data_IF_363616081295
#
_entry.id   IF_363616081295
#
_cell.length_a   1.000
_cell.length_b   1.000
_cell.length_c   1.000
_cell.angle_alpha   90.00
_cell.angle_beta   90.00
_cell.angle_gamma   90.00
#
_symmetry.space_group_name_H-M   'P 1'
#
loop_
_entity.id
_entity.type
_entity.pdbx_description
1 polymer ?
#
# COMPACT_ATOMS: atom_id res chain seq x y z
N UNK A 1 28.80 -3.39 -10.00
CA UNK A 1 28.22 -2.00 -9.53
C UNK A 1 27.24 -1.80 -10.82
N UNK A 2 26.17 -1.77 -10.54
CA UNK A 2 24.99 -1.00 -11.13
C UNK A 2 24.93 0.15 -10.62
N UNK A 3 25.30 1.20 -11.88
CA UNK A 3 24.38 2.29 -10.85
C UNK A 3 23.12 2.96 -10.81
N UNK A 4 22.74 2.45 -9.69
CA UNK A 4 21.26 2.93 -9.02
C UNK A 4 21.05 4.33 -10.25
N UNK A 5 19.44 3.53 -10.73
CA UNK A 5 19.25 5.17 -11.80
C UNK A 5 18.69 5.89 -10.76
N UNK A 6 19.15 6.64 -10.21
CA UNK A 6 18.24 7.50 -9.16
C UNK A 6 17.18 8.45 -10.00
N UNK A 7 16.00 8.19 -9.58
CA UNK A 7 15.32 9.22 -10.11
C UNK A 7 15.18 10.72 -10.00
N UNK A 8 15.54 11.47 -11.15
CA UNK A 8 15.42 13.00 -10.70
C UNK A 8 14.56 13.58 -10.35
N UNK A 9 14.25 13.96 -9.04
CA UNK A 9 13.19 14.85 -8.53
C UNK A 9 13.12 16.20 -8.72
N UNK A 10 12.56 16.70 -9.34
CA UNK A 10 12.26 18.47 -9.54
C UNK A 10 11.29 18.88 -7.78
N UNK A 11 12.57 19.25 -6.95
CA UNK A 11 12.04 19.59 -5.90
C UNK A 11 11.80 21.09 -5.58
N UNK A 12 11.44 22.01 -6.67
CA UNK A 12 11.10 22.97 -6.75
C UNK A 12 9.77 23.06 -7.38
N UNK A 13 9.37 22.12 -8.47
CA UNK A 13 7.86 22.00 -8.97
C UNK A 13 7.55 21.41 -7.37
N UNK A 14 7.68 20.31 -6.85
CA UNK A 14 7.13 19.83 -5.80
C UNK A 14 6.66 21.08 -4.65
N UNK A 15 7.32 21.94 -4.49
CA UNK A 15 6.94 23.33 -3.72
C UNK A 15 6.10 23.87 -4.18
N UNK A 16 6.30 24.22 -5.15
CA UNK A 16 4.98 25.31 -6.39
C UNK A 16 3.70 24.14 -6.33
N UNK A 17 4.18 22.77 -6.18
CA UNK A 17 2.40 21.80 -6.13
C UNK A 17 1.62 22.01 -4.91
N UNK A 18 2.26 22.17 -3.76
CA UNK A 18 2.28 22.09 -2.28
C UNK A 18 1.81 23.81 -2.09
N UNK A 19 2.09 24.56 -2.77
CA UNK A 19 1.67 25.85 -2.50
C UNK A 19 0.56 25.89 -3.39
N UNK A 20 0.29 25.26 -4.41
CA UNK A 20 -0.74 25.55 -5.21
C UNK A 20 -2.17 24.24 -4.86
N UNK A 21 -1.66 23.28 -4.41
CA UNK A 21 -2.71 22.28 -3.91
C UNK A 21 -3.88 22.50 -3.26
N UNK A 22 -4.43 21.87 -4.15
CA UNK A 22 -6.25 21.91 -3.70
C UNK A 22 -6.53 20.22 -3.14
N UNK A 23 -6.68 19.71 -1.74
CA UNK A 23 -6.78 18.65 -1.77
C UNK A 23 -7.71 18.14 -2.25
N UNK A 24 -9.09 19.36 -1.82
CA UNK A 24 -10.31 18.23 -2.68
C UNK A 24 -10.76 17.57 -4.21
N UNK A 25 -9.67 18.46 -5.05
CA UNK A 25 -9.41 18.65 -6.29
C UNK A 25 -8.09 18.93 -6.90
N UNK A 26 -7.09 17.81 -6.48
CA UNK A 26 -6.07 17.73 -7.27
C UNK A 26 -6.00 18.26 -8.65
N UNK A 27 -6.77 17.66 -9.22
CA UNK A 27 -6.57 17.75 -11.07
C UNK A 27 -7.15 19.36 -11.02
N UNK A 28 -7.28 19.72 -10.49
CA UNK A 28 -7.76 21.47 -10.76
C UNK A 28 -7.00 22.05 -10.12
N UNK A 29 -5.48 21.70 -9.36
CA UNK A 29 -4.41 23.05 -8.39
C UNK A 29 -4.34 23.05 -9.46
N UNK A 30 -2.96 24.62 -9.06
CA UNK A 30 -2.36 25.23 -9.62
C UNK A 30 -1.21 24.74 -10.70
N UNK A 31 -0.82 23.55 -10.14
CA UNK A 31 0.03 22.21 -11.15
C UNK A 31 -0.78 21.18 -10.81
N UNK A 32 -1.73 20.53 -11.79
CA UNK A 32 -2.41 19.45 -11.60
C UNK A 32 -1.70 18.21 -11.16
N UNK A 33 -2.49 17.07 -10.43
CA UNK A 33 -2.01 15.81 -10.19
C UNK A 33 -3.51 14.94 -11.07
N UNK A 34 -2.58 14.06 -11.78
CA UNK A 34 -3.72 12.35 -11.84
C UNK A 34 -3.60 11.70 -10.87
N UNK A 35 -4.78 11.98 -10.16
CA UNK A 35 -4.46 10.43 -9.01
C UNK A 35 -4.62 9.11 -9.87
N UNK A 36 -3.47 7.84 -9.43
CA UNK A 36 -3.65 6.91 -10.57
C UNK A 36 -3.79 5.34 -9.17
N UNK A 37 -4.21 6.14 -8.03
CA UNK A 37 -4.57 5.43 -7.16
C UNK A 37 -5.03 5.38 -5.68
N UNK A 38 -6.21 5.23 -5.09
CA UNK A 38 -6.60 5.48 -3.64
C UNK A 38 -6.09 4.65 -2.73
N UNK A 39 -5.35 4.25 -2.03
CA UNK A 39 -5.30 3.52 -0.99
C UNK A 39 -6.16 4.11 0.42
N UNK A 40 -5.73 3.27 1.23
CA UNK A 40 -6.84 3.26 2.49
C UNK A 40 -6.24 4.50 2.99
N UNK A 41 -5.16 4.53 3.54
CA UNK A 41 -4.36 6.19 4.47
C UNK A 41 -3.90 6.57 3.37
N UNK A 42 -3.48 6.60 2.03
CA UNK A 42 -2.62 7.76 1.11
C UNK A 42 -3.35 7.66 -0.47
N UNK A 43 -2.84 8.77 -0.94
CA UNK A 43 -2.99 8.57 -2.22
C UNK A 43 -1.83 8.89 -3.34
N UNK A 44 -1.90 7.50 -4.23
CA UNK A 44 -0.60 7.79 -5.38
C UNK A 44 -1.14 8.42 -6.53
N UNK A 45 -0.26 9.43 -6.89
CA UNK A 45 -0.70 10.48 -7.90
C UNK A 45 0.44 10.38 -8.85
N UNK A 46 0.22 11.25 -9.80
CA UNK A 46 1.16 11.83 -11.07
C UNK A 46 1.22 12.98 -11.11
N UNK A 47 2.62 13.72 -11.28
CA UNK A 47 2.23 15.24 -11.83
C UNK A 47 2.38 15.95 -13.02
N UNK A 48 1.46 15.95 -13.37
CA UNK A 48 1.30 16.79 -14.98
C UNK A 48 2.36 16.67 -15.46
N UNK A 49 3.57 16.92 -15.33
CA UNK A 49 4.83 17.81 -15.83
C UNK A 49 5.42 16.47 -16.73
N UNK A 50 6.59 17.04 -17.31
CA UNK A 50 7.02 15.88 -18.75
C UNK A 50 8.24 15.34 -17.98
N UNK A 51 8.93 16.35 -17.18
CA UNK A 51 10.05 15.90 -16.47
C UNK A 51 9.94 14.45 -15.51
N UNK A 52 8.44 14.75 -14.32
CA UNK A 52 8.30 14.04 -13.79
C UNK A 52 7.34 12.87 -14.25
N UNK A 53 7.12 12.49 -15.76
CA UNK A 53 6.01 11.36 -15.94
C UNK A 53 5.83 9.98 -15.67
N UNK A 54 7.29 9.90 -15.26
CA UNK A 54 7.77 8.59 -14.84
C UNK A 54 7.42 8.24 -13.51
N UNK A 55 7.08 9.04 -12.81
CA UNK A 55 7.09 8.85 -11.61
C UNK A 55 5.49 8.43 -10.66
N UNK A 56 5.49 8.30 -9.88
CA UNK A 56 4.39 7.58 -9.12
C UNK A 56 4.58 8.13 -7.48
N UNK A 57 3.70 9.14 -6.97
CA UNK A 57 4.16 9.73 -6.17
C UNK A 57 2.85 9.29 -4.96
N UNK A 58 3.82 8.79 -3.55
CA UNK A 58 2.53 8.80 -2.92
C UNK A 58 3.15 9.96 -1.33
N UNK A 59 2.04 10.81 -1.09
CA UNK A 59 2.07 12.27 -0.21
C UNK A 59 1.37 11.84 1.31
N UNK A 60 2.87 12.47 1.78
CA UNK A 60 2.57 12.23 3.03
C UNK A 60 2.59 12.84 4.52
N UNK A 61 1.39 13.65 4.58
CA UNK A 61 1.23 15.25 5.66
C UNK A 61 0.71 14.84 6.75
N UNK A 62 1.69 14.08 6.65
CA UNK A 62 1.18 13.65 8.45
C UNK A 62 2.57 14.26 9.28
N UNK A 63 3.59 14.70 9.56
CA UNK A 63 4.98 15.10 10.45
C UNK A 63 4.27 16.60 11.07
N UNK A 64 4.63 16.73 12.13
CA UNK A 64 4.56 17.91 12.58
C UNK A 64 5.89 18.72 12.85
N UNK A 65 6.58 17.78 12.36
CA UNK A 65 8.46 18.40 12.77
C UNK A 65 9.26 17.43 11.65
N UNK A 66 10.52 18.16 11.43
CA UNK A 66 11.65 16.80 10.62
C UNK A 66 12.14 16.02 11.54
N UNK A 67 11.88 15.84 12.84
CA UNK A 67 12.58 14.69 14.10
C UNK A 67 11.78 13.52 13.43
N UNK A 68 10.21 13.41 13.26
CA UNK A 68 9.18 13.18 13.15
C UNK A 68 9.53 12.28 11.66
N UNK A 69 9.84 13.32 10.48
CA UNK A 69 10.22 12.88 9.22
C UNK A 69 11.39 11.78 9.01
N UNK A 70 12.63 12.09 9.53
CA UNK A 70 13.88 11.40 9.96
C UNK A 70 13.50 9.94 10.15
N UNK A 71 13.13 9.99 11.60
CA UNK A 71 12.39 9.34 11.90
C UNK A 71 11.53 7.90 10.84
N UNK A 72 10.63 8.53 10.15
CA UNK A 72 10.18 7.71 9.44
C UNK A 72 11.18 7.19 8.23
N UNK A 73 11.66 8.01 7.48
CA UNK A 73 12.65 7.68 6.27
C UNK A 73 13.62 6.64 7.02
N UNK A 74 14.29 6.64 8.12
CA UNK A 74 14.97 5.45 8.69
C UNK A 74 14.13 4.35 8.53
N UNK A 75 12.94 4.30 8.97
CA UNK A 75 12.11 3.09 9.10
C UNK A 75 11.60 2.37 7.88
N UNK A 76 11.23 3.55 6.92
CA UNK A 76 11.38 3.22 5.95
C UNK A 76 12.40 2.38 4.60
N UNK A 77 13.62 3.01 5.32
CA UNK A 77 15.02 2.44 4.07
C UNK A 77 15.49 1.01 4.57
N UNK A 78 15.11 0.74 6.38
CA UNK A 78 15.74 0.19 6.73
C UNK A 78 14.74 -1.08 6.33
N UNK A 79 13.28 -0.93 6.15
CA UNK A 79 11.95 -1.95 5.32
C UNK A 79 12.41 -2.51 3.87
N UNK A 80 13.07 -1.28 3.35
CA UNK A 80 13.35 -1.47 1.72
C UNK A 80 14.53 -2.74 2.42
N UNK A 81 15.69 -2.07 3.19
CA UNK A 81 16.83 -2.83 3.23
C UNK A 81 16.69 -4.31 3.96
N UNK A 82 15.17 -5.13 4.32
CA UNK A 82 14.74 -6.26 4.66
C UNK A 82 13.99 -6.68 3.98
N UNK A 83 13.17 -6.15 2.96
CA UNK A 83 12.76 -6.86 1.69
C UNK A 83 13.91 -7.01 0.49
N UNK A 84 14.95 -6.74 0.63
CA UNK A 84 16.34 -6.92 -0.17
C UNK A 84 16.55 -8.09 0.34
N UNK A 85 17.00 -8.62 1.64
CA UNK A 85 17.14 -9.33 2.47
C UNK A 85 16.40 -10.92 2.13
N UNK A 86 14.95 -10.32 2.18
CA UNK A 86 14.11 -11.31 1.99
C UNK A 86 14.34 -11.65 0.23
N UNK A 87 14.38 -10.81 -0.71
CA UNK A 87 14.37 -11.63 -2.00
C UNK A 87 12.88 -10.58 -2.45
N UNK A 88 12.03 -10.08 -1.92
CA UNK A 88 11.17 -9.29 -2.63
C UNK A 88 12.20 -8.37 -3.14
N UNK A 89 11.79 -7.72 -4.48
CA UNK A 89 11.73 -7.08 -5.53
C UNK A 89 11.34 -5.74 -5.70
N UNK A 90 11.21 -4.47 -5.71
CA UNK A 90 11.08 -3.06 -5.52
C UNK A 90 10.93 -2.31 -6.65
N UNK A 91 10.53 -1.67 -7.83
CA UNK A 91 10.74 -0.40 -8.34
C UNK A 91 11.50 0.29 -7.90
N UNK A 92 12.29 0.80 -8.56
CA UNK A 92 13.32 2.27 -8.15
C UNK A 92 12.16 3.56 -6.91
N UNK A 93 13.11 3.29 -5.98
CA UNK A 93 12.59 4.23 -5.16
C UNK A 93 12.66 5.17 -4.43
N UNK A 94 12.46 6.08 -3.69
CA UNK A 94 13.16 6.94 -2.99
C UNK A 94 12.20 8.41 -2.04
N UNK A 95 12.73 8.46 -1.05
CA UNK A 95 11.85 10.07 -0.47
C UNK A 95 12.78 11.44 -0.81
N UNK A 96 11.29 12.27 -0.77
CA UNK A 96 11.70 13.78 -0.35
C UNK A 96 10.86 14.54 0.07
N UNK A 97 11.55 15.44 1.02
CA UNK A 97 10.89 16.45 2.45
C UNK A 97 10.86 17.92 1.84
N UNK A 98 9.16 18.30 1.80
CA UNK A 98 8.92 19.89 1.11
C UNK A 98 8.31 20.53 2.15
N UNK A 99 9.12 21.71 2.46
CA UNK A 99 8.54 22.63 3.83
C UNK A 99 7.71 23.69 2.72
N UNK A 100 6.53 23.69 3.03
CA UNK A 100 5.73 25.02 2.08
C UNK A 100 6.08 26.28 3.46
N UNK A 101 6.03 27.25 2.76
CA UNK A 101 6.36 28.89 3.23
C UNK A 101 5.29 29.12 4.34
N UNK A 102 4.06 28.37 4.30
CA UNK A 102 3.16 28.31 5.81
C UNK A 102 3.46 27.42 6.74
N UNK A 103 5.24 26.62 6.90
CA UNK A 103 5.53 25.64 7.58
C UNK A 103 5.08 24.42 7.87
N UNK A 104 4.13 23.86 6.60
CA UNK A 104 3.85 22.67 6.38
C UNK A 104 4.69 21.85 6.28
N UNK A 105 4.89 20.38 6.11
CA UNK A 105 6.04 19.53 6.39
C UNK A 105 5.44 18.41 5.39
N UNK A 106 5.58 18.02 4.49
CA UNK A 106 5.23 17.38 3.50
C UNK A 106 6.41 16.19 3.52
N UNK A 107 6.50 15.03 3.31
CA UNK A 107 7.01 13.45 3.10
C UNK A 107 6.63 12.99 1.50
N UNK A 108 7.38 13.14 0.21
CA UNK A 108 6.89 12.80 -0.37
C UNK A 108 7.60 11.08 -0.70
N UNK A 109 7.35 9.85 -1.13
CA UNK A 109 7.89 8.99 -0.85
C UNK A 109 7.30 8.73 -2.91
N UNK A 110 8.11 8.30 -3.25
CA UNK A 110 8.15 8.24 -4.65
C UNK A 110 9.07 6.96 -5.15
N UNK A 111 8.37 6.60 -6.93
CA UNK A 111 8.84 5.24 -6.76
C UNK A 111 8.59 5.29 -8.25
N UNK A 112 9.62 4.78 -9.28
CA UNK A 112 9.16 4.23 -11.05
C UNK A 112 7.98 3.86 -10.80
N UNK A 113 7.04 4.59 -12.04
CA UNK A 113 5.80 4.61 -12.37
C UNK A 113 5.74 3.35 -13.54
N UNK A 114 5.03 2.11 -12.88
CA UNK A 114 4.72 1.07 -13.90
C UNK A 114 3.68 1.51 -14.95
N UNK A 115 3.10 0.74 -16.31
CA UNK A 115 2.24 0.53 -16.81
C UNK A 115 1.00 0.05 -16.20
N UNK A 116 -0.19 0.54 -16.04
CA UNK A 116 -1.31 -0.03 -15.06
C UNK A 116 -1.81 -1.08 -15.16
N UNK A 117 -1.38 -1.81 -16.71
CA UNK A 117 -2.02 -2.88 -16.50
C UNK A 117 -0.67 -3.94 -16.70
N UNK A 118 0.01 -3.30 -16.06
CA UNK A 118 1.16 -4.41 -15.25
C UNK A 118 0.52 -4.64 -14.13
N UNK A 119 -0.14 -3.86 -13.62
CA UNK A 119 -0.59 -4.28 -12.25
C UNK A 119 -1.95 -4.82 -11.39
N UNK A 120 -1.79 -5.72 -10.76
CA UNK A 120 -2.50 -6.63 -10.55
C UNK A 120 -3.69 -6.78 -10.54
N UNK A 121 -4.45 -5.64 -10.08
CA UNK A 121 -5.88 -5.60 -10.06
C UNK A 121 -6.19 -4.97 -10.97
N UNK A 122 -5.51 -4.11 -12.10
CA UNK A 122 -6.28 -3.89 -13.27
C UNK A 122 -5.62 -5.14 -14.13
N UNK A 123 -4.81 -6.14 -14.11
CA UNK A 123 -4.25 -7.36 -14.76
C UNK A 123 -5.71 -8.64 -14.43
N UNK A 124 -5.66 -8.40 -13.15
CA UNK A 124 -7.69 -9.29 -12.90
C UNK A 124 -8.34 -9.54 -14.49
N UNK A 125 -8.44 -8.51 -14.79
CA UNK A 125 -9.66 -8.19 -15.79
C UNK A 125 -8.93 -8.50 -17.10
N UNK A 126 -7.68 -9.12 -17.47
CA UNK A 126 -7.40 -9.15 -19.49
C UNK A 126 -6.71 -10.70 -19.15
N UNK A 127 -6.79 -11.22 -17.75
CA UNK A 127 -6.02 -12.09 -18.42
C UNK A 127 -6.95 -13.38 -17.85
N UNK A 128 -6.85 -14.67 -18.12
CA UNK A 128 -7.85 -15.97 -18.01
C UNK A 128 -7.63 -15.99 -16.81
N UNK A 129 -8.32 -17.82 -16.73
CA UNK A 129 -8.69 -18.06 -15.21
C UNK A 129 -7.12 -18.92 -15.31
N UNK A 130 -6.38 -19.19 -16.08
CA UNK A 130 -5.40 -20.07 -15.64
C UNK A 130 -3.87 -19.00 -15.63
N UNK A 131 -4.26 -17.89 -16.01
CA UNK A 131 -3.18 -16.51 -15.84
C UNK A 131 -3.64 -16.16 -14.57
N UNK A 132 -4.58 -15.89 -13.73
CA UNK A 132 -5.11 -15.79 -12.46
C UNK A 132 -4.78 -16.65 -11.52
N UNK A 133 -4.57 -17.94 -11.87
CA UNK A 133 -3.95 -18.86 -10.86
C UNK A 133 -2.50 -19.08 -10.57
N UNK A 134 -1.91 -18.82 -12.03
CA UNK A 134 -0.33 -18.21 -12.01
C UNK A 134 0.17 -17.50 -11.03
N UNK A 135 -0.93 -15.40 -11.55
CA UNK A 135 -0.36 -15.15 -10.90
C UNK A 135 -0.44 -14.72 -9.69
N UNK A 136 -1.41 -15.67 -8.83
CA UNK A 136 -1.34 -15.70 -7.38
C UNK A 136 -0.64 -16.77 -6.51
N UNK A 137 -0.73 -17.99 -7.42
CA UNK A 137 0.85 -18.75 -7.35
C UNK A 137 1.66 -17.97 -6.61
N UNK A 138 2.30 -17.18 -7.84
CA UNK A 138 3.48 -16.49 -8.22
C UNK A 138 3.60 -15.23 -6.59
N UNK A 139 2.41 -14.75 -6.61
CA UNK A 139 2.50 -13.94 -5.24
C UNK A 139 2.10 -14.75 -3.82
N UNK A 140 1.82 -15.91 -3.75
CA UNK A 140 2.03 -16.72 -2.33
C UNK A 140 3.32 -17.23 -1.92
N UNK A 141 4.07 -17.13 -3.56
CA UNK A 141 5.65 -17.65 -3.25
C UNK A 141 6.29 -16.28 -3.29
N UNK A 142 6.05 -14.96 -3.08
CA UNK A 142 6.95 -14.04 -2.57
C UNK A 142 6.40 -13.72 -0.96
N UNK A 143 4.87 -13.95 -1.05
CA UNK A 143 4.25 -14.01 0.30
C UNK A 143 5.32 -14.72 1.27
N UNK A 144 5.33 -15.99 0.89
CA UNK A 144 6.04 -17.18 1.92
C UNK A 144 7.33 -16.90 2.33
N UNK A 145 8.27 -15.96 1.43
CA UNK A 145 9.32 -15.57 1.45
C UNK A 145 9.57 -14.70 2.66
N UNK A 146 8.72 -13.84 3.09
CA UNK A 146 8.49 -13.10 4.19
C UNK A 146 8.38 -13.80 5.48
N UNK A 147 7.78 -14.73 5.63
CA UNK A 147 7.51 -15.54 6.72
C UNK A 147 8.61 -16.57 7.08
N UNK A 148 9.18 -17.02 5.86
CA UNK A 148 10.41 -18.13 5.82
C UNK A 148 11.56 -17.22 6.82
N UNK A 149 12.01 -15.92 5.99
CA UNK A 149 12.46 -15.12 6.53
C UNK A 149 12.07 -14.82 8.27
N UNK A 150 11.14 -14.31 8.54
CA UNK A 150 10.68 -14.36 10.01
C UNK A 150 10.99 -15.41 10.53
N UNK A 151 10.85 -16.76 10.64
CA UNK A 151 10.92 -18.32 10.93
C UNK A 151 12.82 -18.02 11.65
N UNK A 152 13.27 -17.74 10.23
CA UNK A 152 14.63 -17.71 10.59
C UNK A 152 15.24 -16.57 11.57
N UNK A 153 14.90 -15.24 11.74
CA UNK A 153 14.93 -13.98 11.98
C UNK A 153 14.58 -14.42 13.74
N UNK A 154 13.57 -15.02 13.93
CA UNK A 154 13.34 -15.23 15.37
C UNK A 154 13.45 -15.18 16.46
N UNK A 155 13.69 -14.59 17.59
CA UNK A 155 12.69 -13.78 17.63
C UNK A 155 13.07 -12.18 17.65
N UNK A 156 14.27 -12.12 16.85
CA UNK A 156 14.67 -10.68 16.76
C UNK A 156 14.56 -9.69 16.21
N UNK A 157 13.78 -10.15 14.71
CA UNK A 157 13.12 -9.29 13.49
C UNK A 157 12.03 -10.34 13.07
N UNK A 158 11.10 -8.88 12.91
CA UNK A 158 9.99 -9.80 12.05
C UNK A 158 9.00 -9.03 11.30
N UNK A 159 8.67 -9.44 9.89
CA UNK A 159 8.17 -8.40 8.61
C UNK A 159 7.17 -8.97 8.40
N UNK A 160 6.35 -7.71 8.30
CA UNK A 160 5.11 -7.68 7.98
C UNK A 160 5.12 -7.19 6.16
N UNK A 161 4.14 -7.73 5.64
CA UNK A 161 3.60 -6.86 4.14
C UNK A 161 1.92 -7.00 3.65
N UNK A 162 1.52 -6.03 3.18
CA UNK A 162 0.11 -6.34 2.63
C UNK A 162 -0.08 -7.15 1.37
N UNK A 163 -0.18 -8.10 1.13
CA UNK A 163 -0.78 -8.83 0.01
C UNK A 163 -1.44 -8.09 -0.94
N UNK A 164 -2.20 -6.95 -0.84
CA UNK A 164 -3.34 -6.90 -1.69
C UNK A 164 -3.18 -7.08 -3.07
N UNK A 165 -3.99 -7.57 -4.16
CA UNK A 165 -3.63 -7.76 -5.39
C UNK A 165 -2.90 -6.03 -6.59
N UNK A 166 -3.35 -5.71 -5.95
CA UNK A 166 -3.33 -3.84 -6.53
C UNK A 166 -1.55 -3.64 -6.18
N UNK A 167 -0.64 -4.21 -4.93
CA UNK A 167 0.47 -4.21 -4.84
C UNK A 167 1.22 -5.01 -5.13
N UNK A 168 1.21 -5.82 -6.32
CA UNK A 168 2.17 -6.83 -7.18
C UNK A 168 1.91 -5.58 -8.56
N UNK A 169 3.06 -6.05 -9.49
CA UNK A 169 3.20 -5.58 -10.60
C UNK A 169 4.48 -6.76 -11.46
N UNK A 170 3.77 -6.85 -12.50
CA UNK A 170 4.72 -8.03 -13.43
C UNK A 170 5.69 -6.91 -13.78
N UNK A 171 7.04 -7.26 -13.57
CA UNK A 171 8.20 -6.71 -13.85
C UNK A 171 8.41 -6.98 -15.91
N UNK A 172 9.06 -6.10 -16.50
CA UNK A 172 8.98 -6.17 -18.07
C UNK A 172 7.67 -6.18 -18.89
N UNK A 173 6.86 -6.10 -17.65
CA UNK A 173 5.11 -6.34 -18.48
C UNK A 173 5.22 -5.91 -19.86
N UNK A 174 4.92 -6.65 -20.85
CA UNK A 174 4.88 -6.42 -22.49
C UNK A 174 3.13 -6.35 -22.54
N UNK A 175 2.86 -5.75 -23.52
CA UNK A 175 1.66 -5.37 -23.85
C UNK A 175 1.33 -6.47 -24.98
N UNK A 176 -0.16 -6.89 -24.77
CA UNK A 176 -0.33 -8.36 -25.55
C UNK A 176 -0.12 -9.55 -25.48
N UNK A 177 1.32 -9.84 -24.56
CA UNK A 177 2.11 -10.80 -24.52
C UNK A 177 1.14 -12.40 -24.29
N UNK A 178 0.07 -12.11 -23.70
CA UNK A 178 -0.40 -13.22 -23.16
C UNK A 178 -0.82 -13.12 -21.42
N UNK A 179 -1.09 -14.04 -21.39
CA UNK A 179 -1.67 -14.84 -20.00
C UNK A 179 -0.06 -14.33 -19.32
N UNK A 180 0.20 -14.42 -17.99
CA UNK A 180 1.27 -14.50 -17.06
C UNK A 180 1.64 -15.86 -16.86
N UNK A 181 2.92 -16.35 -17.00
CA UNK A 181 3.35 -17.58 -16.34
C UNK A 181 3.67 -17.32 -15.14
N UNK A 182 3.97 -19.00 -14.41
CA UNK A 182 4.43 -19.40 -12.88
C UNK A 182 5.21 -18.48 -13.10
N UNK A 183 6.05 -18.44 -11.48
CA UNK A 183 6.85 -17.75 -11.65
C UNK A 183 8.32 -16.38 -12.29
N UNK A 184 6.89 -15.75 -12.45
CA UNK A 184 6.99 -14.23 -13.30
C UNK A 184 7.55 -13.05 -12.43
N UNK A 185 8.61 -12.52 -12.86
CA UNK A 185 8.98 -11.67 -11.80
C UNK A 185 8.18 -10.55 -11.44
N UNK A 186 8.32 -10.52 -10.13
CA UNK A 186 6.95 -9.15 -9.86
C UNK A 186 7.46 -8.07 -8.93
N UNK A 187 6.88 -6.84 -8.45
CA UNK A 187 7.22 -5.49 -8.18
C UNK A 187 6.22 -5.76 -7.15
N UNK A 188 6.82 -5.41 -5.88
CA UNK A 188 5.94 -5.24 -4.62
C UNK A 188 5.94 -3.69 -4.91
N UNK A 189 4.88 -3.18 -4.95
CA UNK A 189 4.37 -1.92 -4.54
C UNK A 189 4.51 -0.34 -3.52
N UNK A 190 3.56 -1.69 -1.88
CA UNK A 190 3.34 -0.77 -1.19
C UNK A 190 4.11 -1.07 0.04
N UNK A 191 5.08 0.29 -0.06
CA UNK A 191 6.59 0.63 0.82
C UNK A 191 6.01 1.41 1.74
N UNK A 192 5.05 2.13 1.53
CA UNK A 192 4.80 3.46 2.45
C UNK A 192 3.85 3.60 3.79
N UNK A 193 3.92 1.62 4.00
CA UNK A 193 3.72 1.67 5.54
C UNK A 193 4.73 0.29 6.10
N UNK A 194 5.96 1.03 6.62
CA UNK A 194 6.90 0.13 6.82
C UNK A 194 6.36 -1.38 7.66
N UNK A 195 5.83 -2.16 7.72
CA UNK A 195 5.65 -2.76 9.13
C UNK A 195 6.86 -3.75 9.34
N UNK A 196 7.53 -3.63 10.54
CA UNK A 196 8.14 -4.34 10.67
C UNK A 196 8.62 -4.19 12.52
N UNK A 197 9.15 -5.17 13.11
CA UNK A 197 9.27 -5.50 14.67
C UNK A 197 10.96 -5.53 14.76
N UNK A 198 11.02 -5.05 15.77
CA UNK A 198 12.64 -5.33 16.13
C UNK A 198 12.27 -6.31 17.78
N UNK A 199 12.76 -7.02 17.73
CA UNK A 199 12.66 -7.83 19.74
C UNK A 199 11.01 -7.38 20.07
N UNK A 200 10.36 -7.61 19.16
CA UNK A 200 8.89 -7.32 19.21
C UNK A 200 8.26 -5.89 19.11
N UNK A 201 9.19 -5.06 19.11
CA UNK A 201 8.61 -3.58 19.04
C UNK A 201 8.12 -3.19 17.72
N UNK A 202 7.20 -2.88 17.45
CA UNK A 202 7.08 -2.27 15.78
C UNK A 202 7.63 -0.43 15.93
N UNK A 203 8.40 -0.90 14.81
CA UNK A 203 9.30 0.36 14.55
C UNK A 203 8.80 1.37 13.59
N UNK A 204 7.18 1.46 13.30
CA UNK A 204 6.54 2.37 12.95
C UNK A 204 5.53 2.89 13.98
N UNK A 205 5.45 4.52 13.53
CA UNK A 205 4.77 4.92 14.31
C UNK A 205 3.54 5.37 13.56
N UNK A 206 3.20 4.14 14.22
CA UNK A 206 1.19 3.78 13.59
C UNK A 206 0.33 4.78 14.01
N UNK A 207 0.68 5.94 15.11
CA UNK A 207 -0.76 6.74 15.31
C UNK A 207 -0.86 7.84 14.58
N UNK A 208 0.55 8.05 13.08
CA UNK A 208 0.79 8.76 12.44
C UNK A 208 -0.17 8.65 11.09
N UNK A 209 -0.79 7.80 11.03
CA UNK A 209 -1.75 7.85 10.26
C UNK A 209 -3.31 7.79 11.38
N UNK A 210 -3.21 7.98 12.18
CA UNK A 210 -4.84 8.25 12.88
C UNK A 210 -4.87 10.04 12.30
N UNK A 211 -3.85 11.10 12.65
CA UNK A 211 -4.23 12.26 11.94
C UNK A 211 -5.22 12.43 10.65
N UNK A 212 -5.14 11.81 9.92
CA UNK A 212 -6.72 12.42 9.35
C UNK A 212 -8.07 12.62 9.71
N UNK A 213 -8.15 12.08 10.90
CA UNK A 213 -9.44 11.38 11.69
C UNK A 213 -9.49 12.45 12.65
N UNK A 214 -10.30 13.10 13.45
CA UNK A 214 -11.14 14.38 14.12
C UNK A 214 -10.18 13.51 15.46
N UNK A 215 -9.64 14.75 16.50
CA UNK A 215 -8.68 14.72 17.18
C UNK A 215 -8.93 13.92 18.66
N UNK A 216 -10.76 14.20 18.80
CA UNK A 216 -11.39 13.20 20.25
C UNK A 216 -11.55 11.86 19.74
N UNK A 217 -11.91 11.46 18.42
CA UNK A 217 -11.48 9.84 17.66
C UNK A 217 -10.30 9.09 17.96
N UNK A 218 -9.22 9.81 17.75
CA UNK A 218 -7.76 9.09 17.47
C UNK A 218 -7.54 8.16 18.88
N UNK A 219 -7.87 8.80 20.16
CA UNK A 219 -8.08 8.10 20.93
C UNK A 219 -8.46 6.68 21.86
N UNK A 220 -9.86 6.53 20.61
CA UNK A 220 -10.56 5.83 21.01
C UNK A 220 -9.95 4.92 19.93
N UNK A 221 -10.26 5.17 18.62
CA UNK A 221 -8.87 4.29 17.21
C UNK A 221 -7.56 3.81 17.78
N UNK A 222 -7.07 4.21 18.52
CA UNK A 222 -5.30 3.61 18.77
C UNK A 222 -5.96 2.69 19.88
N UNK A 223 -7.00 2.87 20.84
CA UNK A 223 -7.17 1.98 21.57
C UNK A 223 -7.53 0.65 21.78
N UNK A 224 -8.48 0.38 20.64
CA UNK A 224 -9.21 -0.19 20.60
C UNK A 224 -9.65 -0.80 18.87
N UNK A 225 -9.22 -0.16 17.72
CA UNK A 225 -8.28 -1.00 16.75
C UNK A 225 -7.16 -0.92 16.24
N UNK A 226 -6.24 0.24 16.64
CA UNK A 226 -4.95 0.02 15.63
C UNK A 226 -3.51 -1.32 16.14
N UNK A 227 -3.68 -2.00 16.94
CA UNK A 227 -3.05 -3.04 17.18
C UNK A 227 -3.63 -3.97 16.24
N UNK A 228 -4.71 -4.66 16.22
CA UNK A 228 -5.53 -5.34 15.62
C UNK A 228 -5.40 -5.25 14.13
N UNK A 229 -5.45 -3.90 13.22
CA UNK A 229 -5.36 -3.47 12.26
C UNK A 229 -4.09 -3.83 11.63
N UNK A 230 -3.21 -3.91 12.29
CA UNK A 230 -1.49 -4.15 12.74
C UNK A 230 -1.05 -4.97 12.25
N UNK A 231 -1.67 -6.09 13.64
CA UNK A 231 -1.30 -7.55 13.83
C UNK A 231 -2.00 -8.34 12.71
N UNK A 232 -2.86 -7.91 11.48
CA UNK A 232 -3.20 -8.82 10.20
C UNK A 232 -2.03 -8.75 9.72
N UNK A 233 -1.34 -8.04 9.49
CA UNK A 233 -0.45 -8.31 8.39
C UNK A 233 1.00 -8.29 8.67
N UNK A 234 1.05 -9.33 10.07
CA UNK A 234 1.91 -10.05 10.61
C UNK A 234 1.61 -11.55 10.39
N UNK A 235 0.08 -12.06 10.11
CA UNK A 235 -0.17 -13.45 9.88
C UNK A 235 -0.31 -13.41 8.20
N UNK A 236 0.25 -14.40 8.34
CA UNK A 236 0.51 -14.84 6.86
C UNK A 236 -0.76 -15.27 6.38
N UNK A 237 -1.78 -15.91 6.87
CA UNK A 237 -2.84 -16.84 6.56
C UNK A 237 -3.66 -15.30 6.50
N UNK A 238 -4.02 -14.73 7.85
CA UNK A 238 -4.57 -13.20 7.23
C UNK A 238 -4.21 -12.68 5.76
N UNK A 239 -3.41 -12.53 5.59
CA UNK A 239 -2.67 -11.60 4.55
C UNK A 239 -2.86 -12.27 3.05
N UNK A 240 -2.62 -14.05 3.33
CA UNK A 240 -3.37 -14.50 2.06
C UNK A 240 -5.05 -14.48 1.67
N UNK A 241 -5.75 -14.36 2.77
CA UNK A 241 -7.52 -14.16 2.71
C UNK A 241 -7.64 -12.88 2.56
N UNK A 242 -6.91 -11.67 2.81
CA UNK A 242 -7.21 -10.48 2.63
C UNK A 242 -6.67 -9.63 0.80
N UNK A 243 -5.49 -10.77 0.11
CA UNK A 243 -5.47 -11.21 -1.33
C UNK A 243 -6.71 -11.77 -2.16
N UNK A 244 -7.18 -12.91 -1.63
CA UNK A 244 -8.15 -13.27 -2.23
C UNK A 244 -9.60 -12.24 -2.33
N UNK A 245 -9.49 -11.60 -0.98
CA UNK A 245 -10.95 -10.74 -1.15
C UNK A 245 -11.01 -9.46 -1.37
N UNK A 246 -9.63 -9.52 -2.21
CA UNK A 246 -9.53 -8.04 -3.24
C UNK A 246 -10.22 -8.38 -4.18
N UNK A 247 -10.51 -9.64 -4.81
CA UNK A 247 -11.29 -10.57 -5.99
C UNK A 247 -12.82 -9.95 -5.94
N UNK A 248 -13.08 -9.53 -4.44
CA UNK A 248 -14.44 -9.58 -4.42
C UNK A 248 -14.64 -8.09 -4.80
N UNK A 249 -13.65 -7.04 -4.09
CA UNK A 249 -13.31 -6.05 -3.96
C UNK A 249 -13.34 -5.33 -5.68
N UNK A 250 -12.73 -5.99 -6.47
CA UNK A 250 -12.52 -5.67 -8.01
C UNK A 250 -13.75 -6.10 -9.03
N UNK A 251 -14.82 -6.71 -8.48
CA UNK A 251 -15.93 -7.69 -9.24
C UNK A 251 -15.18 -8.79 -9.64
N UNK A 252 -14.31 -9.61 -9.15
CA UNK A 252 -13.87 -11.00 -9.88
C UNK A 252 -14.40 -12.14 -8.88
N UNK A 253 -15.69 -12.23 -8.22
CA UNK A 253 -15.77 -12.90 -7.91
C UNK A 253 -16.42 -14.41 -7.97
N UNK A 254 -16.15 -14.50 -9.29
CA UNK A 254 -16.07 -15.94 -9.61
C UNK A 254 -14.92 -16.75 -10.09
N UNK A 255 -13.95 -16.24 -9.29
CA UNK A 255 -12.36 -16.66 -9.59
C UNK A 255 -12.37 -17.28 -7.97
N UNK A 256 -12.90 -16.74 -7.31
CA UNK A 256 -12.69 -16.69 -5.48
C UNK A 256 -12.79 -18.29 -5.38
N UNK A 257 -13.35 -18.85 -5.71
CA UNK A 257 -13.75 -20.50 -4.86
C UNK A 257 -12.34 -21.24 -6.13
N UNK A 258 -11.96 -21.29 -7.29
CA UNK A 258 -10.89 -21.55 -7.62
C UNK A 258 -9.37 -21.18 -6.84
N UNK A 259 -9.73 -19.94 -6.59
CA UNK A 259 -8.52 -19.23 -5.68
C UNK A 259 -8.24 -20.48 -4.31
N UNK A 260 -9.64 -20.27 -3.71
CA UNK A 260 -9.50 -21.37 -1.88
C UNK A 260 -8.71 -22.77 -2.81
N UNK A 261 -9.12 -23.09 -3.08
CA UNK A 261 -8.79 -24.48 -3.77
C UNK A 261 -7.29 -24.67 -4.22
N UNK A 262 -6.79 -23.33 -4.42
CA UNK A 262 -5.79 -23.36 -4.82
C UNK A 262 -4.78 -23.00 -4.02
N UNK A 263 -5.34 -22.30 -2.81
CA UNK A 263 -4.59 -21.85 -1.72
C UNK A 263 -4.57 -22.98 -0.47
N UNK A 264 -5.67 -23.63 -0.39
CA UNK A 264 -5.56 -24.58 0.44
C UNK A 264 -4.36 -25.80 -0.28
N UNK A 265 -4.44 -26.07 -1.18
CA UNK A 265 -3.43 -26.95 -1.83
C UNK A 265 -2.04 -26.58 -1.58
N UNK A 266 -2.03 -25.11 -1.78
CA UNK A 266 -0.56 -24.16 -1.36
C UNK A 266 -0.05 -24.31 -0.14
N UNK A 267 -1.36 -24.22 1.19
CA UNK A 267 -0.74 -23.90 2.56
C UNK A 267 -0.42 -25.75 2.63
N UNK A 268 -0.92 -26.86 2.16
CA UNK A 268 -0.77 -28.17 2.46
C UNK A 268 0.67 -28.82 1.94
N UNK A 269 0.97 -28.14 0.87
CA UNK A 269 2.38 -28.96 -0.35
C UNK A 269 3.40 -27.77 0.19
N UNK A 270 3.34 -26.42 -0.33
CA UNK A 270 4.37 -25.28 -0.49
C UNK A 270 4.47 -24.74 0.82
N UNK A 271 3.63 -24.38 1.67
CA UNK A 271 3.58 -23.56 3.00
C UNK A 271 3.42 -24.19 4.04
N UNK A 272 3.93 -25.69 3.76
CA UNK A 272 3.62 -26.50 5.31
C UNK A 272 4.54 -25.94 6.66
N UNK A 273 5.48 -25.38 6.43
CA UNK A 273 5.73 -24.75 7.83
C UNK A 273 5.33 -23.40 8.15
N UNK A 274 4.62 -22.87 7.22
CA UNK A 274 3.67 -21.88 8.00
C UNK A 274 2.90 -22.36 8.83
N UNK A 275 2.01 -23.78 8.96
CA UNK A 275 1.07 -24.41 9.97
C UNK A 275 -0.14 -22.98 9.51
N UNK A 276 -0.56 -22.92 8.10
CA UNK A 276 -1.71 -22.42 8.20
C UNK A 276 -2.81 -22.91 7.60
N UNK A 277 -4.31 -22.98 8.82
CA UNK A 277 -5.30 -23.84 8.66
C UNK A 277 -6.01 -23.68 7.23
N UNK A 278 -6.62 -24.45 6.64
CA UNK A 278 -7.89 -23.99 5.39
C UNK A 278 -8.44 -23.07 5.27
N UNK A 279 -8.72 -22.73 4.58
CA UNK A 279 -9.58 -21.53 4.35
C UNK A 279 -10.97 -22.06 3.48
N UNK A 280 -11.87 -21.04 3.68
CA UNK A 280 -13.15 -21.40 3.03
C UNK A 280 -13.52 -19.97 2.26
N UNK A 281 -14.11 -20.51 1.30
CA UNK A 281 -15.21 -19.22 0.52
C UNK A 281 -15.84 -18.31 1.19
N UNK A 282 -16.28 -18.57 2.34
CA UNK A 282 -17.85 -18.21 3.72
C UNK A 282 -16.50 -17.18 4.39
N UNK A 283 -15.64 -17.64 4.49
CA UNK A 283 -14.58 -16.75 5.33
C UNK A 283 -13.66 -15.70 4.57
N UNK A 284 -13.68 -16.05 3.36
CA UNK A 284 -12.78 -14.21 2.60
C UNK A 284 -14.11 -13.80 2.23
N UNK A 285 -15.69 -14.08 2.16
CA UNK A 285 -16.69 -13.07 1.97
C UNK A 285 -16.82 -12.20 3.56
N UNK A 286 -16.89 -13.20 4.63
CA UNK A 286 -17.15 -12.59 5.54
C UNK A 286 -16.07 -11.41 6.19
N UNK A 287 -14.96 -11.60 5.55
CA UNK A 287 -13.43 -10.99 5.93
C UNK A 287 -13.56 -9.39 5.33
N UNK A 288 -14.12 -10.17 3.69
CA UNK A 288 -14.43 -9.08 2.95
C UNK A 288 -15.48 -7.48 3.64
N UNK A 289 -16.38 -8.32 3.76
CA UNK A 289 -18.02 -7.16 4.65
C UNK A 289 -17.13 -6.61 5.66
N UNK A 290 -16.30 -7.22 6.24
CA UNK A 290 -15.89 -6.55 7.66
C UNK A 290 -14.75 -5.72 7.34
N UNK A 291 -13.72 -5.61 6.33
CA UNK A 291 -12.68 -4.99 5.94
C UNK A 291 -13.47 -3.99 5.27
N UNK A 292 -14.40 -4.09 4.21
CA UNK A 292 -15.19 -3.17 3.80
C UNK A 292 -15.94 -2.36 4.82
N UNK A 293 -16.69 -3.15 5.91
CA UNK A 293 -17.34 -2.15 6.61
C UNK A 293 -16.45 -0.77 7.37
N UNK A 294 -15.26 -1.62 7.71
CA UNK A 294 -14.02 -0.46 8.74
C UNK A 294 -13.95 0.28 7.92
N UNK A 295 -12.92 -0.29 6.72
CA UNK A 295 -12.62 1.14 5.80
C UNK A 295 -13.53 2.41 5.47
N UNK A 296 -15.06 1.79 5.50
CA UNK A 296 -16.01 3.31 5.25
C UNK A 296 -16.49 3.72 5.96
N UNK A 297 -16.36 2.70 7.33
CA UNK A 297 -16.40 3.63 8.82
C UNK A 297 -15.02 5.13 9.01
N UNK A 298 -14.14 4.44 8.60
CA UNK A 298 -12.44 5.28 8.77
C UNK A 298 -12.58 6.77 7.69
N UNK A 299 -13.28 6.35 6.28
CA UNK A 299 -13.43 7.38 5.47
C UNK A 299 -14.62 8.08 5.87
N UNK A 300 -15.32 7.54 6.64
CA UNK A 300 -16.76 8.70 6.79
C UNK A 300 -15.69 9.56 8.45
N UNK A 301 -14.97 9.10 8.64
CA UNK A 301 -14.55 9.75 10.18
C UNK A 301 -13.50 10.77 9.23
N UNK A 302 -12.47 11.12 8.66
CA UNK A 302 -12.08 11.64 7.57
C UNK A 302 -12.63 12.81 6.75
N UNK A 303 -13.70 12.60 6.14
CA UNK A 303 -14.84 13.17 5.40
C UNK A 303 -15.56 14.20 6.70
N UNK A 304 -15.65 13.87 7.60
CA UNK A 304 -16.22 14.82 8.91
C UNK A 304 -15.61 15.74 9.48
N UNK A 305 -13.64 15.01 9.55
CA UNK A 305 -13.11 15.65 10.13
C UNK A 305 -12.41 16.98 9.43
N UNK A 306 -12.75 16.73 7.95
CA UNK A 306 -12.37 17.40 6.65
C UNK A 306 -13.51 18.82 6.48
N UNK A 307 -14.63 18.15 6.87
CA UNK A 307 -16.30 19.12 7.37
C UNK A 307 -15.82 19.94 8.36
N UNK A 308 -15.26 19.99 9.40
CA UNK A 308 -15.28 20.23 10.89
C UNK A 308 -13.84 21.31 10.36
N UNK A 309 -12.64 20.73 9.83
CA UNK A 309 -11.76 21.70 9.78
C UNK A 309 -12.29 22.87 8.80
N UNK A 310 -12.43 22.81 7.52
CA UNK A 310 -12.65 23.39 6.67
C UNK A 310 -14.48 24.29 6.77
N UNK A 311 -14.79 23.85 6.97
CA UNK A 311 -16.32 24.57 7.31
C UNK A 311 -16.37 25.45 8.53
N UNK A 312 -16.22 24.50 9.63
CA UNK A 312 -16.97 25.24 11.13
C UNK A 312 -15.37 26.03 11.51
N UNK A 313 -14.07 25.29 10.85
CA UNK A 313 -12.66 26.03 11.67
C UNK A 313 -11.82 27.23 10.76
N UNK A 314 -12.37 26.96 9.29
CA UNK A 314 -12.05 27.38 8.06
C UNK A 314 -10.49 27.25 8.29
N UNK A 315 -9.87 26.36 8.64
CA UNK A 315 -8.56 25.99 8.08
C UNK A 315 -8.46 24.97 7.04
N UNK A 316 -7.02 24.44 6.62
CA UNK A 316 -6.76 23.44 5.60
C UNK A 316 -6.60 22.28 6.23
N UNK A 317 -6.97 21.47 5.31
CA UNK A 317 -7.38 19.68 5.76
C UNK A 317 -6.20 19.18 4.47
N UNK A 318 -5.24 18.72 4.91
CA UNK A 318 -4.14 18.35 3.78
C UNK A 318 -4.31 17.29 3.47
N UNK A 319 -5.32 16.24 3.57
CA UNK A 319 -5.26 14.95 3.20
C UNK A 319 -6.47 14.95 1.59
N UNK A 320 -5.70 14.33 0.73
CA UNK A 320 -7.17 13.82 -0.16
C UNK A 320 -7.32 12.87 -0.04
N UNK A 321 -8.56 12.71 -0.14
CA UNK A 321 -9.52 11.74 0.06
C UNK A 321 -10.23 10.83 -0.87
N UNK A 322 -10.54 9.73 -1.29
CA UNK A 322 -11.34 8.93 -2.30
C UNK A 322 -12.53 9.54 -2.37
N UNK A 323 -13.14 9.79 -3.95
CA UNK A 323 -14.39 10.03 -4.27
C UNK A 323 -14.98 8.84 -3.67
N UNK A 324 -16.27 9.06 -4.50
CA UNK A 324 -17.34 7.72 -3.98
C UNK A 324 -16.36 6.17 -4.99
N UNK A 325 -16.30 5.41 -3.58
CA UNK A 325 -15.63 4.14 -4.76
C UNK A 325 -17.07 3.13 -5.08
N UNK A 326 -16.94 2.74 -6.40
CA UNK A 326 -17.86 1.44 -7.06
C UNK A 326 -17.36 0.68 -6.06
N UNK A 327 -17.97 -0.65 -5.32
CA UNK A 327 -17.53 -1.68 -4.56
C UNK A 327 -18.39 -2.86 -4.81
#
# INVERSE_FOLDING_TARGET
MEEEIELKIDKELLREFEEGLDPLKPEESKIPARVLGYGEISTVFEILHEEQSDIAFKRMPLFDNMEQVERYRDVYNRYHDRFKQIGIDIPEYGSVVIETEKGRIVLYLYQKKLPSESIGNSMIHHISETGVHNLVSTILDQLNKVWEFNRHESPHAEVAIDGQISNWAIRNYIPDAGDPQLGEDLLYLDTSTPLFRENGEEQLDVELFLKPTPPGIRWYLKKYYLQDIVDRYYDFRKVVIDLVANFLKEQRSEFVPGLVDLINTYFSTEATDQDAEPITVEEIEEYYKDDASTWKLYLRMRKAHRFIKTKILRGYYAYILPADIQR
#
